data_IF_491573066166
#
_entry.id   IF_491573066166
#
_cell.length_a   1.000
_cell.length_b   1.000
_cell.length_c   1.000
_cell.angle_alpha   90.00
_cell.angle_beta   90.00
_cell.angle_gamma   90.00
#
_symmetry.space_group_name_H-M   'P 1'
#
loop_
_entity.id
_entity.type
_entity.pdbx_description
1 polymer ?
#
# COMPACT_ATOMS: atom_id res chain seq x y z
N UNK A 1 -0.91 -9.52 15.94
CA UNK A 1 -1.31 -8.36 15.23
C UNK A 1 0.05 -7.91 14.08
N UNK A 2 1.14 -7.48 14.45
CA UNK A 2 2.00 -7.66 14.06
C UNK A 2 2.42 -8.20 13.06
N UNK A 3 2.86 -9.52 13.69
CA UNK A 3 3.00 -10.98 12.95
C UNK A 3 2.28 -11.46 11.25
N UNK A 4 1.02 -11.22 12.10
CA UNK A 4 -0.41 -11.49 11.29
C UNK A 4 -0.34 -10.94 9.93
N UNK A 5 -0.09 -9.29 10.11
CA UNK A 5 0.05 -8.67 9.16
C UNK A 5 1.22 -8.79 8.18
N UNK A 6 2.34 -9.53 8.95
CA UNK A 6 3.66 -9.34 8.10
C UNK A 6 3.09 -10.20 6.91
N UNK A 7 3.16 -11.61 7.57
CA UNK A 7 2.32 -12.81 6.62
C UNK A 7 1.31 -12.98 6.36
N UNK A 8 0.29 -11.71 6.46
CA UNK A 8 -0.33 -11.60 5.15
C UNK A 8 -0.01 -10.48 3.81
N UNK A 9 0.58 -9.78 4.36
CA UNK A 9 1.66 -9.08 2.79
C UNK A 9 2.45 -9.61 2.21
N UNK A 10 3.17 -10.38 3.29
CA UNK A 10 4.05 -11.44 2.75
C UNK A 10 3.38 -12.23 1.40
N UNK A 11 2.15 -13.04 1.91
CA UNK A 11 1.10 -13.66 0.78
C UNK A 11 1.00 -13.42 -0.18
N UNK A 12 0.46 -11.67 0.14
CA UNK A 12 -0.13 -10.87 -1.03
C UNK A 12 0.64 -10.78 -2.27
N UNK A 13 2.12 -10.40 -1.66
CA UNK A 13 3.53 -10.08 -2.11
C UNK A 13 3.49 -11.32 -3.91
N UNK A 14 3.66 -12.25 -2.56
CA UNK A 14 4.10 -13.59 -3.24
C UNK A 14 3.22 -14.20 -4.24
N UNK A 15 1.79 -13.88 -4.06
CA UNK A 15 0.53 -14.03 -5.16
C UNK A 15 0.70 -12.99 -6.43
N UNK A 16 1.50 -12.05 -6.43
CA UNK A 16 1.38 -11.20 -7.56
C UNK A 16 2.83 -11.43 -8.10
N UNK A 17 4.00 -11.43 -7.34
CA UNK A 17 5.26 -12.15 -8.58
C UNK A 17 5.60 -13.57 -7.56
N UNK A 18 5.01 -14.59 -7.89
CA UNK A 18 5.95 -16.10 -8.39
C UNK A 18 7.40 -16.12 -7.92
N UNK A 19 8.57 -15.31 -9.02
CA UNK A 19 9.78 -15.07 -9.36
C UNK A 19 10.79 -14.88 -8.67
N UNK A 20 10.47 -13.56 -7.69
CA UNK A 20 10.83 -12.82 -7.05
C UNK A 20 11.42 -13.89 -5.20
N UNK A 21 12.33 -13.57 -4.66
CA UNK A 21 13.15 -14.18 -3.85
C UNK A 21 12.15 -13.93 -2.46
N UNK A 22 11.92 -15.18 -1.38
CA UNK A 22 11.14 -15.32 -0.89
C UNK A 22 11.94 -14.03 0.60
N UNK A 23 12.92 -13.83 0.96
CA UNK A 23 13.57 -12.76 1.63
C UNK A 23 13.26 -11.71 1.16
N UNK A 24 12.97 -10.71 -0.28
CA UNK A 24 12.50 -9.94 -0.72
C UNK A 24 11.64 -9.33 -0.07
N UNK A 25 10.54 -10.24 -0.54
CA UNK A 25 9.32 -9.67 -0.09
C UNK A 25 8.92 -9.68 1.20
N UNK A 26 9.45 -10.21 2.22
CA UNK A 26 9.93 -10.12 3.95
C UNK A 26 9.85 -9.02 4.02
N UNK A 27 11.25 -8.46 3.46
CA UNK A 27 11.93 -6.91 3.48
C UNK A 27 10.50 -6.14 3.62
N UNK A 28 9.96 -6.16 1.91
CA UNK A 28 8.86 -5.79 1.93
C UNK A 28 8.21 -5.33 2.88
N UNK A 29 7.57 -6.60 3.38
CA UNK A 29 6.15 -6.69 4.51
C UNK A 29 6.45 -6.04 5.36
N UNK A 30 7.88 -5.85 6.02
CA UNK A 30 8.51 -5.04 7.41
C UNK A 30 8.65 -3.45 6.80
N UNK A 31 9.02 -3.12 5.72
CA UNK A 31 9.09 -2.09 5.16
C UNK A 31 7.31 -1.52 5.12
N UNK A 32 6.67 -1.97 4.61
CA UNK A 32 5.35 -1.75 4.23
C UNK A 32 4.69 -1.12 5.72
N UNK A 33 4.80 -2.42 6.92
CA UNK A 33 4.91 -2.17 8.16
C UNK A 33 5.15 -0.93 9.06
N UNK A 34 6.21 -0.66 8.86
CA UNK A 34 7.24 0.40 9.66
C UNK A 34 6.64 1.72 9.11
N UNK A 35 6.33 2.04 7.92
CA UNK A 35 6.33 3.30 7.19
C UNK A 35 4.52 3.25 7.15
N UNK A 36 3.68 2.28 7.27
CA UNK A 36 2.51 2.45 7.16
C UNK A 36 1.86 2.88 8.68
N UNK A 37 3.12 2.50 9.69
CA UNK A 37 2.12 2.36 10.39
C UNK A 37 2.81 3.80 11.28
N UNK A 38 3.91 4.57 10.74
CA UNK A 38 3.87 5.83 10.98
C UNK A 38 2.80 6.41 10.68
N UNK A 39 2.69 6.11 8.98
CA UNK A 39 1.47 7.60 8.37
C UNK A 39 -0.07 7.19 9.14
N UNK A 40 -0.43 6.00 9.49
CA UNK A 40 -1.41 5.67 10.76
C UNK A 40 -1.65 6.47 11.73
N UNK A 41 -0.13 6.50 12.47
CA UNK A 41 -0.24 7.72 13.63
C UNK A 41 0.05 9.27 13.25
N UNK A 42 0.53 9.38 12.01
CA UNK A 42 0.52 11.17 11.95
C UNK A 42 -1.30 11.09 11.45
N UNK A 43 -2.10 10.33 10.64
CA UNK A 43 -3.47 10.54 10.72
C UNK A 43 -3.95 10.61 12.03
N UNK A 44 -3.38 9.71 12.80
CA UNK A 44 -4.56 9.36 14.23
C UNK A 44 -4.37 11.37 15.20
N UNK A 45 -3.24 11.53 14.70
CA UNK A 45 -2.61 12.81 15.55
C UNK A 45 -3.40 14.16 14.83
N UNK A 46 -3.77 13.84 13.29
CA UNK A 46 -4.56 15.02 12.50
C UNK A 46 -4.68 14.66 11.16
N UNK A 47 -6.18 14.50 11.32
CA UNK A 47 -6.60 13.80 10.69
C UNK A 47 -7.19 14.49 9.41
N UNK A 48 -6.49 15.39 8.39
CA UNK A 48 -6.52 16.02 7.94
C UNK A 48 -6.01 16.01 6.24
N UNK A 49 -6.70 16.90 5.08
CA UNK A 49 -5.73 16.27 3.98
C UNK A 49 -4.70 16.95 3.44
N UNK A 50 -4.01 17.74 4.43
CA UNK A 50 -2.45 18.08 4.24
C UNK A 50 -2.17 16.86 4.80
N UNK A 51 -2.09 15.56 5.67
CA UNK A 51 -1.61 14.31 5.91
C UNK A 51 -1.25 13.91 5.11
N UNK A 52 -2.91 13.34 4.44
CA UNK A 52 -2.84 12.86 3.06
C UNK A 52 -1.92 13.19 1.91
N UNK A 53 -2.00 14.49 1.80
CA UNK A 53 -1.04 14.70 0.75
C UNK A 53 0.07 14.69 1.02
N UNK A 54 1.42 15.08 2.40
CA UNK A 54 2.23 14.65 2.67
C UNK A 54 2.47 12.85 2.43
N UNK A 55 1.55 12.22 2.49
CA UNK A 55 1.89 10.68 2.39
C UNK A 55 2.24 10.60 0.99
N UNK A 56 1.16 11.00 0.26
CA UNK A 56 0.96 10.59 -1.10
C UNK A 56 2.30 10.97 -1.63
N UNK A 57 2.78 12.80 -1.49
CA UNK A 57 4.50 12.94 -1.63
C UNK A 57 5.54 12.34 -1.56
N UNK A 58 5.48 11.86 -0.34
CA UNK A 58 6.39 10.71 0.50
C UNK A 58 6.60 9.58 -0.52
N UNK A 59 5.19 9.01 -0.60
CA UNK A 59 5.45 7.46 -1.34
C UNK A 59 5.17 7.70 -3.07
N UNK A 60 4.79 8.96 -3.45
CA UNK A 60 5.19 9.29 -5.16
C UNK A 60 6.85 9.03 -5.18
N UNK A 61 8.10 9.33 -4.84
CA UNK A 61 9.01 9.08 -4.61
C UNK A 61 9.74 7.98 -5.35
N UNK A 62 9.21 6.83 -5.11
CA UNK A 62 9.52 5.58 -5.30
C UNK A 62 10.05 5.39 -6.36
N UNK A 63 11.36 5.26 -6.29
CA UNK A 63 12.35 4.57 -7.65
C UNK A 63 12.39 3.56 -8.07
N UNK A 64 12.36 2.49 -7.75
CA UNK A 64 12.39 1.26 -8.91
C UNK A 64 11.02 1.01 -8.38
N UNK A 65 11.06 -0.11 -9.47
CA UNK A 65 9.68 -0.85 -9.16
C UNK A 65 9.13 -1.68 -8.43
N UNK A 66 9.60 -2.07 -7.53
CA UNK A 66 9.41 -2.91 -6.19
C UNK A 66 9.41 -1.60 -5.26
N UNK A 67 9.88 -0.54 -5.20
CA UNK A 67 9.81 0.71 -4.11
C UNK A 67 7.78 0.98 -4.35
N UNK A 68 7.53 1.14 -5.98
CA UNK A 68 6.31 1.53 -6.18
C UNK A 68 5.61 0.63 -6.01
N UNK A 69 5.31 -0.74 -5.79
CA UNK A 69 4.42 -1.36 -5.22
C UNK A 69 4.74 -1.54 -4.06
N UNK A 70 5.94 -1.42 -3.22
CA UNK A 70 5.67 -0.97 -2.07
C UNK A 70 5.10 0.26 -1.45
N UNK A 71 5.15 1.20 -2.05
CA UNK A 71 4.66 2.60 -1.66
C UNK A 71 3.15 2.73 -1.49
N UNK A 72 2.21 1.40 -2.59
CA UNK A 72 1.05 1.48 -3.36
C UNK A 72 0.60 0.87 -2.19
N UNK A 73 1.11 -0.60 -1.46
CA UNK A 73 1.11 -1.47 -0.46
C UNK A 73 1.01 -0.70 1.09
N UNK A 74 1.73 0.31 1.09
CA UNK A 74 1.62 1.04 2.42
C UNK A 74 0.82 2.01 2.17
N UNK A 75 0.50 2.49 1.15
CA UNK A 75 -0.91 3.68 1.25
C UNK A 75 -2.17 2.48 1.27
N UNK A 76 -2.21 1.41 0.73
CA UNK A 76 -3.28 0.34 1.00
C UNK A 76 -3.56 0.23 2.44
N UNK A 77 -2.73 -0.13 3.62
CA UNK A 77 -2.45 -0.07 4.12
C UNK A 77 -2.93 0.87 5.42
N UNK A 78 -2.52 2.19 5.20
CA UNK A 78 -2.65 3.01 5.59
C UNK A 78 -4.38 3.50 5.91
N UNK A 79 -4.71 3.39 4.32
CA UNK A 79 -6.00 3.80 4.63
C UNK A 79 -7.21 2.94 4.67
N UNK A 80 -6.89 1.37 4.80
CA UNK A 80 -7.43 0.35 5.34
C UNK A 80 -7.63 0.37 6.85
N UNK A 81 -6.63 0.75 7.55
CA UNK A 81 -6.30 1.02 8.48
C UNK A 81 -6.95 2.29 9.42
N UNK A 82 -7.14 2.91 8.54
CA UNK A 82 -7.60 4.32 8.88
C UNK A 82 -9.16 4.40 8.94
N UNK A 83 -9.33 3.01 8.15
CA UNK A 83 -11.20 3.00 7.00
C UNK A 83 -11.60 4.16 6.75
N UNK A 84 -10.54 4.55 5.50
CA UNK A 84 -10.97 5.90 4.28
C UNK A 84 -12.22 5.20 3.90
N UNK A 85 -13.04 6.09 3.20
CA UNK A 85 -14.31 5.40 2.65
C UNK A 85 -13.71 5.26 1.33
N UNK A 86 -14.27 4.25 0.46
CA UNK A 86 -13.54 3.36 -0.41
C UNK A 86 -13.85 4.12 -1.42
N UNK A 87 -14.54 5.08 -1.83
CA UNK A 87 -14.70 6.19 -3.38
C UNK A 87 -13.19 6.96 -3.10
N UNK A 88 -13.16 7.14 -1.59
CA UNK A 88 -12.12 8.66 -1.45
C UNK A 88 -9.91 7.09 -1.99
N UNK A 89 -10.26 6.18 -1.19
CA UNK A 89 -9.57 5.43 -1.22
C UNK A 89 -9.09 4.78 -2.33
N UNK A 90 -9.82 4.62 -3.27
CA UNK A 90 -9.71 4.19 -5.03
C UNK A 90 -9.46 5.67 -5.76
N UNK A 91 -9.36 6.67 -5.46
CA UNK A 91 -9.28 7.96 -6.30
C UNK A 91 -7.38 8.80 -5.73
N UNK A 92 -7.42 8.04 -4.30
CA UNK A 92 -6.38 7.88 -4.07
C UNK A 92 -4.94 7.20 -4.50
N UNK A 93 -5.54 5.90 -5.09
CA UNK A 93 -4.74 4.83 -5.28
C UNK A 93 -4.66 5.09 -6.65
N UNK A 94 -5.86 5.46 -7.97
CA UNK A 94 -5.49 5.91 -8.73
C UNK A 94 -4.44 6.95 -9.61
N UNK A 95 -4.06 7.84 -8.62
CA UNK A 95 -3.49 8.83 -8.57
C UNK A 95 -2.03 8.78 -8.06
N UNK A 96 -1.93 7.70 -7.31
CA UNK A 96 -0.88 6.88 -7.46
C UNK A 96 0.00 6.13 -8.27
N UNK A 97 -1.25 4.92 -8.80
CA UNK A 97 -1.13 4.41 -9.68
C UNK A 97 -0.26 5.06 -11.09
N UNK A 98 -1.45 5.86 -11.37
CA UNK A 98 -0.82 7.19 -12.64
C UNK A 98 0.59 7.78 -12.60
N UNK A 99 0.81 8.25 -11.43
CA UNK A 99 2.32 8.74 -11.17
C UNK A 99 3.25 7.76 -11.17
N UNK A 100 2.77 6.78 -11.07
CA UNK A 100 3.81 5.24 -11.15
C UNK A 100 3.84 5.09 -12.78
N UNK A 101 3.01 4.75 -13.26
CA UNK A 101 2.87 3.90 -14.32
C UNK A 101 2.05 4.45 -15.31
N UNK A 102 1.92 5.79 -15.12
CA UNK A 102 1.46 6.69 -16.90
C UNK A 102 1.52 6.19 -18.18
N UNK A 103 3.33 5.64 -18.95
CA UNK A 103 3.69 5.13 -19.62
C UNK A 103 4.29 4.15 -19.88
N UNK A 104 4.13 3.38 -19.16
CA UNK A 104 4.84 1.83 -19.19
C UNK A 104 4.19 0.24 -18.79
N UNK A 105 2.58 0.57 -18.72
CA UNK A 105 2.37 -0.60 -17.75
C UNK A 105 1.64 -1.20 -18.88
N UNK A 106 1.33 -2.93 -19.30
CA UNK A 106 0.69 -3.32 -19.74
C UNK A 106 -1.08 -3.72 -18.92
N UNK A 107 -2.39 -3.33 -19.45
CA UNK A 107 -3.71 -4.04 -18.59
C UNK A 107 -3.40 -4.88 -17.81
N UNK A 108 -2.97 -5.90 -17.74
CA UNK A 108 -2.68 -7.05 -17.38
C UNK A 108 -2.45 -6.60 -15.97
N UNK A 109 -0.75 -6.13 -15.69
CA UNK A 109 0.16 -5.69 -14.83
C UNK A 109 -0.63 -4.63 -13.76
N UNK A 110 -1.69 -3.53 -14.49
CA UNK A 110 -2.10 -3.23 -14.03
C UNK A 110 -3.93 -3.82 -12.98
N UNK A 111 -3.65 -3.99 -13.79
CA UNK A 111 -4.71 -5.41 -13.19
C UNK A 111 -4.61 -6.07 -11.99
N UNK A 112 -3.67 -6.41 -11.53
CA UNK A 112 -2.48 -7.64 -10.70
C UNK A 112 -2.41 -6.53 -9.55
N UNK A 113 -1.92 -5.39 -10.29
CA UNK A 113 -1.68 -3.95 -9.19
C UNK A 113 -2.69 -3.58 -8.04
N UNK A 114 -4.18 -3.39 -9.04
CA UNK A 114 -5.61 -3.24 -7.98
C UNK A 114 -5.53 -4.40 -7.49
N UNK A 115 -5.81 -5.26 -7.80
CA UNK A 115 -6.09 -6.64 -6.81
C UNK A 115 -5.41 -7.04 -5.56
N UNK A 116 -4.06 -6.83 -5.49
CA UNK A 116 -3.20 -6.39 -4.48
C UNK A 116 -3.59 -5.74 -3.79
N UNK A 117 -3.01 -4.69 -4.31
CA UNK A 117 -3.75 -3.29 -3.39
C UNK A 117 -5.09 -3.44 -2.24
N UNK A 118 -6.01 -3.89 -3.37
CA UNK A 118 -7.97 -4.09 -2.74
C UNK A 118 -7.77 -4.99 -1.95
N UNK A 119 -6.76 -6.16 -2.08
CA UNK A 119 -6.72 -7.16 -0.61
C UNK A 119 -6.19 -7.03 0.26
N UNK A 120 -5.66 -5.94 0.29
CA UNK A 120 -5.06 -4.99 1.30
C UNK A 120 -5.45 -4.57 2.02
N UNK A 121 -6.17 -3.15 1.58
CA UNK A 121 -6.89 -2.36 1.91
C UNK A 121 -8.09 -3.08 2.94
N UNK A 122 -8.92 -4.35 2.20
CA UNK A 122 -9.99 -4.81 2.85
C UNK A 122 -9.47 -5.61 4.26
N UNK A 123 -8.24 -6.36 4.14
CA UNK A 123 -7.53 -7.14 5.43
C UNK A 123 -7.42 -5.81 7.03
N UNK A 124 -6.50 -4.75 6.19
CA UNK A 124 -6.33 -3.67 6.70
C UNK A 124 -7.53 -3.32 7.93
N UNK A 125 -8.76 -3.02 6.69
CA UNK A 125 -10.15 -2.33 6.99
C UNK A 125 -10.47 -3.55 8.50
N UNK A 126 -10.32 -5.17 7.83
CA UNK A 126 -11.10 -5.42 8.76
C UNK A 126 -10.34 -5.73 9.95
N UNK A 127 -8.87 -5.65 9.94
CA UNK A 127 -8.26 -5.90 11.11
C UNK A 127 -7.95 -4.26 11.80
N UNK A 128 -8.40 -3.15 11.67
CA UNK A 128 -8.43 -2.30 11.84
C UNK A 128 -8.89 -1.62 13.34
N UNK A 129 -7.54 -0.99 14.40
CA UNK A 129 -8.41 -0.98 15.64
C UNK A 129 -9.01 0.44 15.91
N UNK A 130 -9.41 1.21 14.80
CA UNK A 130 -10.36 2.75 14.77
C UNK A 130 -11.52 2.06 14.41
#
# INVERSE_FOLDING_TARGET
MKEQYIQAIHSILLQHDTQAGDDDFLTAAESILKDGFHWVREFSKQPSEATVVNMIHHLSRAATEQDKVVALMTLAFVLGTTKMPADVATGLFDELLFRFFDNCSSDEKLTGLKAMVANLYQLATEYSPF
#
